data_IF_763461776126
#
_entry.id   IF_763461776126
#
_cell.length_a   1.000
_cell.length_b   1.000
_cell.length_c   1.000
_cell.angle_alpha   90.00
_cell.angle_beta   90.00
_cell.angle_gamma   90.00
#
_symmetry.space_group_name_H-M   'P 1'
#
loop_
_entity.id
_entity.type
_entity.pdbx_description
1 polymer ?
#
# COMPACT_ATOMS: atom_id res chain seq x y z
N UNK A 1 47.71 -7.59 3.60
CA UNK A 1 46.99 -6.28 3.29
C UNK A 1 45.84 -6.24 2.41
N UNK A 2 46.48 -6.85 0.88
CA UNK A 2 45.01 -6.72 -0.01
C UNK A 2 43.94 -7.82 0.72
N UNK A 3 44.41 -9.03 0.88
CA UNK A 3 42.96 -9.47 0.90
C UNK A 3 41.88 -8.97 2.12
N UNK A 4 42.59 -7.99 3.04
CA UNK A 4 41.88 -7.45 4.12
C UNK A 4 41.05 -6.35 3.61
N UNK A 5 41.42 -5.61 2.74
CA UNK A 5 41.17 -4.33 2.06
C UNK A 5 40.19 -4.89 0.73
N UNK A 6 40.29 -6.05 0.29
CA UNK A 6 39.38 -6.85 -0.53
C UNK A 6 38.06 -6.99 0.52
N UNK A 7 37.95 -7.97 1.17
CA UNK A 7 36.66 -7.99 2.39
C UNK A 7 35.98 -7.20 2.73
N UNK A 8 36.90 -6.20 3.14
CA UNK A 8 36.05 -4.46 3.55
C UNK A 8 35.29 -3.79 2.66
N UNK A 9 35.57 -4.52 1.07
CA UNK A 9 35.03 -3.17 -0.15
C UNK A 9 34.17 -4.74 -0.63
N UNK A 10 33.95 -5.86 -0.09
CA UNK A 10 32.83 -6.88 -0.24
C UNK A 10 31.76 -6.81 1.21
N UNK A 11 31.98 -6.74 1.65
CA UNK A 11 30.95 -6.11 3.28
C UNK A 11 30.26 -4.80 3.14
N UNK A 12 30.95 -3.65 2.12
CA UNK A 12 30.23 -2.63 1.97
C UNK A 12 29.37 -2.45 0.74
N UNK A 13 29.62 -3.33 -0.07
CA UNK A 13 28.94 -3.46 -1.66
C UNK A 13 27.34 -4.70 -0.84
N UNK A 14 27.69 -5.50 0.12
CA UNK A 14 26.88 -6.36 0.34
C UNK A 14 25.41 -5.04 1.19
N UNK A 15 25.98 -4.25 2.02
CA UNK A 15 25.39 -3.67 3.13
C UNK A 15 24.34 -1.90 1.96
N UNK A 16 25.01 -1.78 0.65
CA UNK A 16 24.49 -1.14 0.21
C UNK A 16 23.43 -1.99 -0.84
N UNK A 17 23.34 -3.53 -1.03
CA UNK A 17 22.47 -4.24 -1.56
C UNK A 17 21.05 -4.30 -0.48
N UNK A 18 21.58 -4.34 0.91
CA UNK A 18 20.18 -4.52 1.52
C UNK A 18 19.65 -3.24 1.37
N UNK A 19 19.92 -2.17 1.22
CA UNK A 19 18.70 -0.62 0.95
C UNK A 19 18.31 -0.80 0.03
N UNK A 20 18.36 -1.57 -1.01
CA UNK A 20 17.59 -1.84 -2.15
C UNK A 20 16.40 -2.69 -2.08
N UNK A 21 15.92 -2.81 -0.83
CA UNK A 21 14.44 -3.47 -0.75
C UNK A 21 13.40 -2.90 -1.02
N UNK A 22 12.77 -3.09 -2.25
CA UNK A 22 11.48 -2.73 -2.52
C UNK A 22 10.94 -1.81 -2.12
N UNK A 23 10.88 -0.34 -2.89
CA UNK A 23 9.76 0.52 -3.48
C UNK A 23 8.05 -0.30 -4.29
N UNK A 24 7.25 -0.38 -2.90
CA UNK A 24 5.94 -0.94 -3.50
C UNK A 24 5.97 0.33 -4.88
N UNK A 25 4.65 -0.25 -5.56
CA UNK A 25 4.51 0.20 -6.79
C UNK A 25 3.57 1.36 -6.07
N UNK A 26 2.46 1.70 -5.12
CA UNK A 26 2.14 2.35 -4.44
C UNK A 26 2.70 3.80 -4.40
N UNK A 27 4.26 3.58 -3.83
CA UNK A 27 5.30 4.32 -3.44
C UNK A 27 5.60 5.63 -4.40
N UNK A 28 5.43 4.89 -5.84
CA UNK A 28 6.22 5.35 -6.82
C UNK A 28 5.19 6.08 -7.83
N UNK A 29 5.19 7.55 -8.91
CA UNK A 29 5.17 7.77 -9.82
C UNK A 29 4.61 7.11 -11.11
N UNK A 30 3.37 6.46 -11.43
CA UNK A 30 3.07 5.49 -12.91
C UNK A 30 2.23 7.13 -13.79
N UNK A 31 2.38 6.42 -15.22
CA UNK A 31 2.27 7.07 -16.32
C UNK A 31 0.89 6.76 -16.05
N UNK A 32 -0.46 7.32 -16.15
CA UNK A 32 -2.00 7.00 -16.28
C UNK A 32 -2.90 8.14 -16.20
N UNK A 33 -4.10 7.75 -16.16
CA UNK A 33 -5.18 8.35 -15.86
C UNK A 33 -5.83 8.26 -14.93
N UNK A 34 -7.22 9.68 -14.33
CA UNK A 34 -7.72 9.10 -13.37
C UNK A 34 -9.13 10.25 -14.25
N UNK A 35 -10.34 9.34 -13.85
CA UNK A 35 -11.73 9.32 -14.64
C UNK A 35 -12.26 9.83 -13.23
N UNK A 36 -12.66 11.00 -12.98
CA UNK A 36 -13.73 11.44 -11.88
C UNK A 36 -15.18 11.39 -12.04
N UNK A 37 -15.70 10.92 -10.91
CA UNK A 37 -17.77 10.89 -10.30
C UNK A 37 -18.22 11.96 -11.69
N UNK A 38 -17.73 12.86 -12.00
CA UNK A 38 -18.25 13.71 -12.95
C UNK A 38 -18.10 13.64 -14.64
N UNK A 39 -17.43 12.38 -14.78
CA UNK A 39 -16.82 11.83 -16.21
C UNK A 39 -15.85 13.11 -16.95
N UNK A 40 -14.64 13.77 -16.09
CA UNK A 40 -14.02 13.99 -16.32
C UNK A 40 -12.49 13.41 -16.64
N UNK A 41 -11.94 13.62 -17.48
CA UNK A 41 -10.48 12.62 -17.26
C UNK A 41 -9.17 13.49 -17.12
N UNK A 42 -8.46 12.87 -16.63
CA UNK A 42 -7.28 13.44 -16.25
C UNK A 42 -6.01 12.65 -16.38
N UNK A 43 -4.80 13.47 -17.18
CA UNK A 43 -3.71 12.47 -17.47
C UNK A 43 -2.66 13.15 -17.14
N UNK A 44 -1.51 12.27 -16.53
CA UNK A 44 -0.42 12.54 -16.09
C UNK A 44 0.27 11.65 -15.09
N UNK A 45 1.54 12.03 -14.28
CA UNK A 45 1.94 11.22 -13.13
C UNK A 45 0.95 10.65 -12.23
N UNK A 46 0.28 9.68 -12.19
CA UNK A 46 -0.39 8.68 -10.96
C UNK A 46 0.42 8.77 -9.71
N UNK A 47 -0.45 8.43 -8.82
CA UNK A 47 0.51 8.29 -7.66
C UNK A 47 -0.98 7.50 -6.60
N UNK A 48 -0.77 6.44 -5.90
CA UNK A 48 -2.05 6.11 -5.21
C UNK A 48 -1.54 5.43 -3.78
N UNK A 49 -2.30 5.82 -3.04
CA UNK A 49 -2.60 5.47 -1.51
C UNK A 49 -3.93 4.57 -1.29
N UNK A 50 -3.96 3.20 -1.16
CA UNK A 50 -5.14 2.60 -1.04
C UNK A 50 -5.32 2.48 0.20
N UNK A 51 -4.64 2.38 1.15
CA UNK A 51 -4.98 2.54 2.86
C UNK A 51 -5.94 3.73 3.43
N UNK A 52 -5.43 5.20 2.51
CA UNK A 52 -6.15 6.39 2.59
C UNK A 52 -7.49 6.69 1.52
N UNK A 53 -7.35 5.53 0.23
CA UNK A 53 -8.26 5.88 -0.42
C UNK A 53 -7.89 6.79 -1.28
N UNK A 54 -6.90 7.75 -1.68
CA UNK A 54 -6.45 8.40 -2.00
C UNK A 54 -5.87 8.41 -3.47
N UNK A 55 -5.96 9.52 -4.82
CA UNK A 55 -4.84 9.10 -5.93
C UNK A 55 -4.67 10.52 -5.93
N UNK A 56 -2.90 10.66 -6.13
CA UNK A 56 -2.79 11.84 -6.82
C UNK A 56 -2.28 11.92 -7.71
N UNK A 57 -2.63 13.23 -8.87
CA UNK A 57 -2.35 13.46 -9.98
C UNK A 57 -1.01 14.20 -10.01
N UNK A 58 -0.06 14.15 -10.78
CA UNK A 58 0.76 15.15 -11.14
C UNK A 58 0.92 15.24 -12.03
N UNK A 59 1.22 17.01 -12.30
CA UNK A 59 0.94 17.46 -13.98
C UNK A 59 2.36 18.74 -14.03
N UNK A 60 2.82 18.90 -14.86
CA UNK A 60 3.65 19.91 -14.99
C UNK A 60 3.79 21.12 -14.13
N UNK A 61 2.76 21.57 -13.56
CA UNK A 61 2.43 22.47 -12.87
C UNK A 61 1.70 22.71 -11.24
N UNK A 62 1.33 20.88 -11.06
CA UNK A 62 0.56 20.70 -10.21
C UNK A 62 0.79 19.64 -9.48
N UNK A 63 0.43 19.03 -8.09
CA UNK A 63 0.25 17.87 -7.49
C UNK A 63 -1.44 18.04 -7.11
N UNK A 64 -2.00 17.27 -7.58
CA UNK A 64 -3.49 17.49 -7.47
C UNK A 64 -3.93 16.07 -6.29
N UNK A 65 -4.93 16.10 -5.43
CA UNK A 65 -5.48 15.08 -5.31
C UNK A 65 -6.89 14.79 -4.94
N UNK A 66 -7.35 13.31 -5.24
CA UNK A 66 -8.43 12.86 -5.54
C UNK A 66 -9.17 11.53 -4.47
N UNK A 67 -9.67 12.12 -3.84
CA UNK A 67 -10.58 10.84 -2.50
C UNK A 67 -11.49 9.91 -3.95
N UNK A 68 -11.16 8.51 -3.23
CA UNK A 68 -12.76 7.64 -3.37
C UNK A 68 -13.76 8.68 -3.81
N UNK A 69 -14.41 9.50 -3.14
CA UNK A 69 -15.66 10.03 -3.47
C UNK A 69 -16.06 10.83 -4.30
N UNK A 70 -14.47 11.29 -5.20
CA UNK A 70 -14.81 11.85 -6.26
C UNK A 70 -13.97 11.37 -7.39
N UNK A 71 -13.25 9.87 -7.27
CA UNK A 71 -12.96 9.12 -8.50
C UNK A 71 -13.96 7.88 -8.45
N UNK A 72 -14.24 8.03 -10.14
CA UNK A 72 -14.61 6.49 -10.75
C UNK A 72 -14.09 5.68 -10.94
N UNK A 73 -12.85 5.65 -11.62
CA UNK A 73 -12.19 4.71 -11.71
C UNK A 73 -10.28 5.85 -12.43
N UNK A 74 -9.32 5.02 -11.75
CA UNK A 74 -8.11 5.25 -12.16
C UNK A 74 -6.78 4.11 -12.79
N UNK A 75 -6.16 4.49 -13.81
CA UNK A 75 -5.08 3.59 -14.56
C UNK A 75 -3.87 3.91 -14.69
N UNK A 76 -2.78 3.00 -13.53
CA UNK A 76 -1.67 3.33 -14.15
C UNK A 76 -0.84 2.43 -14.96
N UNK A 77 0.06 2.55 -15.56
CA UNK A 77 1.28 2.07 -16.37
C UNK A 77 2.10 1.46 -15.59
N UNK A 78 2.10 -0.15 -15.03
CA UNK A 78 3.11 -0.58 -14.45
C UNK A 78 4.60 -0.71 -15.29
N UNK A 79 5.50 -0.23 -15.10
CA UNK A 79 6.43 -0.38 -16.46
C UNK A 79 7.36 -1.54 -15.61
N UNK A 80 7.22 -2.04 -14.56
CA UNK A 80 8.09 -3.50 -14.55
C UNK A 80 7.55 -4.87 -14.56
N UNK A 81 6.32 -4.28 -14.81
CA UNK A 81 4.96 -5.98 -15.16
C UNK A 81 4.83 -5.70 -16.66
N UNK A 82 4.85 -4.37 -17.38
CA UNK A 82 4.45 -4.30 -18.58
C UNK A 82 2.93 -4.28 -18.84
N UNK A 83 1.99 -3.96 -17.98
CA UNK A 83 0.38 -3.76 -17.79
C UNK A 83 -0.30 -2.86 -17.48
N UNK A 84 -0.87 -2.63 -17.94
CA UNK A 84 -2.35 -1.70 -17.01
C UNK A 84 -2.78 -2.27 -16.42
N UNK A 85 -2.62 -1.35 -15.18
CA UNK A 85 -3.65 -1.46 -14.01
C UNK A 85 -5.06 -0.92 -13.75
N UNK A 86 -6.16 -1.43 -13.51
CA UNK A 86 -6.99 -0.31 -13.48
C UNK A 86 -8.12 -0.56 -12.15
N UNK A 87 -8.21 0.83 -11.30
CA UNK A 87 -8.39 0.64 -9.82
C UNK A 87 -10.41 1.34 -10.42
N UNK A 88 -10.86 0.96 -9.33
CA UNK A 88 -12.00 1.86 -9.25
C UNK A 88 -12.85 1.97 -7.60
N UNK A 89 -13.29 2.96 -7.80
CA UNK A 89 -14.09 3.24 -6.81
C UNK A 89 -15.70 2.77 -6.45
N UNK A 90 -15.23 1.35 -5.28
CA UNK A 90 -16.56 0.94 -5.39
C UNK A 90 -17.43 1.02 -4.12
N UNK A 91 -18.46 1.06 -3.79
CA UNK A 91 -19.20 1.09 -2.10
C UNK A 91 -18.75 -0.01 -1.25
N UNK A 92 -18.23 0.13 -0.36
CA UNK A 92 -17.31 -0.97 0.47
C UNK A 92 -17.49 -0.93 1.93
N UNK A 93 -18.19 -1.50 2.64
CA UNK A 93 -18.31 -1.67 4.45
C UNK A 93 -17.05 -1.84 4.87
N UNK A 94 -16.17 -1.32 5.28
CA UNK A 94 -15.11 -1.37 6.37
C UNK A 94 -15.05 -2.50 7.91
N UNK A 95 -16.09 -1.47 8.18
CA UNK A 95 -16.78 -1.66 9.64
C UNK A 95 -18.20 -2.94 9.49
N UNK A 96 -18.06 -3.16 10.52
CA UNK A 96 -18.92 -4.36 10.63
C UNK A 96 -20.46 -3.68 10.90
N UNK A 97 -20.97 -2.47 10.60
CA UNK A 97 -22.09 -1.88 10.04
C UNK A 97 -22.96 -1.61 8.88
N UNK A 98 -23.82 -0.94 8.41
CA UNK A 98 -24.47 -0.81 7.34
C UNK A 98 -24.44 0.67 6.42
N UNK A 99 -22.68 0.73 6.91
CA UNK A 99 -22.55 1.84 6.64
C UNK A 99 -21.33 1.97 5.37
N UNK A 100 -21.56 1.99 3.84
CA UNK A 100 -20.67 1.83 3.06
C UNK A 100 -19.78 3.45 2.61
N UNK A 101 -18.64 3.43 2.28
CA UNK A 101 -17.76 4.45 1.61
C UNK A 101 -17.26 4.00 0.39
N UNK A 102 -17.20 4.51 -0.90
CA UNK A 102 -16.47 4.27 -1.58
C UNK A 102 -14.82 4.01 -1.41
N UNK A 103 -14.48 2.57 -2.13
CA UNK A 103 -13.21 2.53 -1.90
C UNK A 103 -12.15 1.93 -2.70
N UNK A 104 -11.10 2.28 -2.94
CA UNK A 104 -10.67 1.94 -4.31
C UNK A 104 -10.15 0.13 -4.18
N UNK A 105 -10.06 -0.42 -5.11
CA UNK A 105 -10.15 -1.84 -5.99
C UNK A 105 -9.53 -1.95 -7.16
N UNK A 106 -8.60 -2.75 -7.05
CA UNK A 106 -7.29 -3.14 -8.41
C UNK A 106 -8.52 -4.38 -9.06
N UNK A 107 -8.94 -4.55 -10.31
CA UNK A 107 -9.39 -5.52 -11.29
C UNK A 107 -7.57 -6.46 -11.23
N UNK A 108 -7.92 -7.11 -11.38
CA UNK A 108 -7.06 -8.85 -11.46
C UNK A 108 -7.23 -9.50 -12.65
N UNK A 109 -8.79 -9.71 -12.91
CA UNK A 109 -9.23 -10.46 -13.99
C UNK A 109 -10.88 -9.67 -14.27
N UNK A 110 -10.88 -10.07 -15.27
CA UNK A 110 -12.51 -9.64 -15.77
C UNK A 110 -13.17 -10.48 -17.12
N UNK A 111 -14.18 -11.07 -16.46
CA UNK A 111 -14.62 -12.57 -16.92
C UNK A 111 -16.05 -11.65 -17.58
N UNK A 112 -16.75 -12.54 -18.68
CA UNK A 112 -18.61 -12.01 -18.69
C UNK A 112 -19.40 -11.93 -18.08
N UNK A 113 -19.06 -12.79 -16.64
CA UNK A 113 -20.08 -12.74 -15.23
C UNK A 113 -19.31 -12.29 -14.26
N UNK A 114 -18.37 -12.37 -14.04
CA UNK A 114 -17.52 -12.04 -13.32
C UNK A 114 -16.40 -11.59 -12.84
N UNK A 115 -15.95 -10.15 -12.04
CA UNK A 115 -14.83 -10.05 -11.64
C UNK A 115 -14.04 -10.12 -10.68
N UNK A 116 -12.65 -10.60 -10.70
CA UNK A 116 -11.97 -10.76 -9.28
C UNK A 116 -11.26 -9.46 -9.11
N UNK A 117 -11.62 -8.93 -7.91
CA UNK A 117 -11.29 -7.84 -7.72
C UNK A 117 -10.24 -7.72 -6.24
N UNK A 118 -8.72 -7.13 -6.36
CA UNK A 118 -8.19 -7.18 -4.93
C UNK A 118 -7.99 -5.94 -4.46
N UNK A 119 -7.44 -5.85 -2.81
CA UNK A 119 -6.57 -4.41 -2.42
C UNK A 119 -5.90 -4.89 -1.92
N UNK A 120 -4.16 -4.52 -2.00
CA UNK A 120 -3.10 -4.66 -1.51
C UNK A 120 -3.39 -3.69 0.27
N UNK A 121 -3.48 -4.85 1.00
CA UNK A 121 -3.35 -4.42 2.44
C UNK A 121 -1.71 -4.60 3.02
N UNK A 122 -1.25 -3.96 3.82
CA UNK A 122 -0.08 -4.21 4.70
C UNK A 122 -0.12 -4.05 6.14
N UNK A 123 0.12 -5.76 6.08
CA UNK A 123 0.04 -5.52 8.05
C UNK A 123 1.16 -6.02 8.67
N UNK A 124 1.57 -4.83 9.54
CA UNK A 124 3.09 -4.86 10.40
C UNK A 124 2.66 -5.24 11.80
N UNK A 125 2.88 -6.90 11.27
CA UNK A 125 3.24 -7.44 13.18
C UNK A 125 3.98 -7.65 13.96
N UNK A 126 3.99 -6.68 14.58
CA UNK A 126 5.03 -6.83 15.55
C UNK A 126 4.80 -7.62 16.67
N UNK A 127 5.13 -8.81 16.65
CA UNK A 127 5.51 -10.14 17.59
C UNK A 127 6.67 -9.11 18.47
N UNK A 128 6.41 -8.61 19.34
CA UNK A 128 6.95 -8.65 20.33
C UNK A 128 7.52 -9.97 21.05
N UNK A 129 8.71 -10.41 20.23
CA UNK A 129 9.67 -11.46 21.00
C UNK A 129 10.07 -11.07 22.44
N UNK A 130 9.31 -10.36 23.17
CA UNK A 130 9.60 -10.77 24.65
C UNK A 130 9.55 -11.91 25.43
N UNK A 131 10.52 -12.63 25.26
CA UNK A 131 10.79 -13.51 26.23
C UNK A 131 10.32 -13.15 27.53
N UNK A 132 9.64 -14.56 28.11
CA UNK A 132 8.74 -14.80 28.85
C UNK A 132 9.46 -14.40 30.19
N UNK A 133 9.38 -13.58 30.56
CA UNK A 133 9.47 -13.41 32.36
C UNK A 133 9.24 -12.29 32.59
N UNK A 134 7.68 -11.86 32.36
CA UNK A 134 6.62 -11.35 33.88
C UNK A 134 6.82 -11.37 34.88
N UNK A 135 7.16 -10.48 35.62
CA UNK A 135 7.15 -10.75 37.48
C UNK A 135 6.07 -11.56 37.92
N UNK A 136 5.89 -12.70 38.03
CA UNK A 136 4.33 -13.25 38.84
C UNK A 136 4.76 -12.51 40.17
N UNK A 137 3.29 -11.40 40.01
CA UNK A 137 2.81 -10.62 41.37
C UNK A 137 1.91 -11.84 41.83
N UNK A 138 2.53 -12.31 42.78
CA UNK A 138 1.96 -13.10 44.10
C UNK A 138 0.73 -12.23 44.47
N UNK A 139 -0.45 -12.24 44.35
CA UNK A 139 -1.71 -12.24 45.19
C UNK A 139 -1.78 -12.15 46.46
N UNK A 140 -1.86 -11.68 47.45
CA UNK A 140 -1.78 -12.05 48.81
C UNK A 140 -2.70 -12.91 49.45
N UNK A 141 -3.36 -13.69 49.39
CA UNK A 141 -4.90 -14.39 49.91
C UNK A 141 -4.66 -13.80 51.58
N UNK A 142 -5.42 -12.32 51.90
CA UNK A 142 -5.43 -12.87 53.66
C UNK A 142 -7.28 -13.17 53.30
N UNK A 143 -8.04 -13.84 53.51
CA UNK A 143 -8.35 -14.42 54.82
C UNK A 143 -9.16 -14.31 55.73
N UNK A 144 -10.02 -15.06 56.06
CA UNK A 144 -11.60 -15.14 56.41
C UNK A 144 -11.39 -13.93 58.02
N UNK A 145 -12.95 -13.52 57.89
CA UNK A 145 -13.99 -13.86 58.59
C UNK A 145 -15.21 -12.54 57.93
#
# INVERSE_FOLDING_TARGET
MKKITGLTLIGLMISFALFAQGQFPSQMWHKGQIVTADNSVYRGLVKYDLDNNVVQLQTDKAVQTFGSSNVFQFEIFDEVYGGVRTFYSLPFSLNAGDYETPVFFEILTEGDDIALLCREHIVTDNRNMGMGMGPMMMNPMWGHR
#
